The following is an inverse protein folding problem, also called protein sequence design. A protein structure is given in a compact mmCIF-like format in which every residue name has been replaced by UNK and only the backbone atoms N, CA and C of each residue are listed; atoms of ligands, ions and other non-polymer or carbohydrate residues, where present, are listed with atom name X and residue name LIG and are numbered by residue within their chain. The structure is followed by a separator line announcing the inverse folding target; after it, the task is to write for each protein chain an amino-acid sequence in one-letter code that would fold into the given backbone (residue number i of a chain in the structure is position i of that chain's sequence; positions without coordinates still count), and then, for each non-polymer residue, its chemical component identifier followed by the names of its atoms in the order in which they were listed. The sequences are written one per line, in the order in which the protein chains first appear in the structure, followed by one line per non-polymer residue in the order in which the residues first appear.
data_IF_407528576313
#
_entry.id   IF_407528576313
#
_cell.length_a   1.000
_cell.length_b   1.000
_cell.length_c   1.000
_cell.angle_alpha   90.00
_cell.angle_beta   90.00
_cell.angle_gamma   90.00
#
_symmetry.space_group_name_H-M   'P 1'
#
loop_
_entity.id
_entity.type
_entity.pdbx_description
1 polymer ?
#
# COMPACT_ATOMS: atom_id res chain seq x y z
N UNK A 1 -26.42 -10.39 -20.77
CA UNK A 1 -25.17 -10.00 -19.44
C UNK A 1 -24.93 -11.44 -18.85
N UNK A 2 -23.36 -11.91 -18.91
CA UNK A 2 -23.54 -13.69 -18.91
C UNK A 2 -23.04 -13.53 -17.41
N UNK A 3 -23.64 -14.66 -17.18
CA UNK A 3 -23.40 -15.39 -15.54
C UNK A 3 -22.07 -14.86 -14.77
N UNK A 4 -20.97 -15.01 -15.49
CA UNK A 4 -19.62 -15.17 -15.23
C UNK A 4 -19.26 -13.30 -15.32
N UNK A 5 -19.75 -12.46 -15.27
CA UNK A 5 -19.90 -11.18 -14.68
C UNK A 5 -20.41 -10.91 -13.95
N UNK A 6 -21.40 -11.12 -13.20
CA UNK A 6 -22.14 -11.46 -11.77
C UNK A 6 -21.53 -11.92 -11.13
N UNK A 7 -20.62 -12.92 -11.37
CA UNK A 7 -20.01 -13.55 -10.22
C UNK A 7 -18.84 -12.28 -9.53
N UNK A 8 -18.13 -11.90 -11.22
CA UNK A 8 -17.13 -11.38 -10.14
C UNK A 8 -17.12 -10.19 -9.42
N UNK A 9 -18.81 -9.15 -9.89
CA UNK A 9 -19.20 -8.13 -9.12
C UNK A 9 -19.77 -8.78 -7.61
N UNK A 10 -20.10 -10.00 -6.99
CA UNK A 10 -20.19 -9.90 -6.25
C UNK A 10 -19.65 -10.23 -5.03
N UNK A 11 -18.66 -10.93 -5.98
CA UNK A 11 -16.84 -11.43 -4.56
C UNK A 11 -16.44 -10.23 -4.35
N UNK A 12 -16.42 -9.01 -5.33
CA UNK A 12 -16.26 -7.48 -5.23
C UNK A 12 -16.76 -6.88 -4.11
N UNK A 13 -18.05 -7.10 -4.06
CA UNK A 13 -19.14 -6.34 -3.17
C UNK A 13 -18.69 -6.98 -1.75
N UNK A 14 -18.29 -8.59 -2.16
CA UNK A 14 -18.27 -8.97 -0.51
C UNK A 14 -16.81 -8.93 -0.11
N UNK A 15 -15.62 -8.15 -0.42
CA UNK A 15 -14.59 -8.01 0.00
C UNK A 15 -14.77 -6.62 0.34
N UNK A 16 -15.18 -5.65 -0.39
CA UNK A 16 -15.49 -4.82 -0.11
C UNK A 16 -16.19 -4.25 1.16
N UNK A 17 -17.86 -5.13 1.79
CA UNK A 17 -17.90 -4.97 2.87
C UNK A 17 -17.16 -5.78 3.80
N UNK A 18 -16.37 -6.65 3.74
CA UNK A 18 -15.68 -7.44 4.74
C UNK A 18 -14.46 -6.32 5.24
N UNK A 19 -14.30 -5.96 4.50
CA UNK A 19 -12.73 -4.47 4.39
C UNK A 19 -13.52 -3.59 5.14
N UNK A 20 -14.82 -2.82 5.30
CA UNK A 20 -15.19 -1.72 5.78
C UNK A 20 -15.48 -1.94 6.84
N UNK A 21 -16.49 -3.38 7.17
CA UNK A 21 -16.66 -3.87 8.41
C UNK A 21 -15.55 -4.11 9.57
N UNK A 22 -14.41 -4.53 9.16
CA UNK A 22 -12.89 -4.58 9.92
C UNK A 22 -12.75 -3.76 10.29
N UNK A 23 -12.82 -2.54 9.44
CA UNK A 23 -12.64 -1.03 9.68
C UNK A 23 -13.43 -0.56 11.06
N UNK A 24 -14.81 -0.87 10.74
CA UNK A 24 -15.62 0.16 12.08
C UNK A 24 -15.40 -0.76 13.32
N UNK A 25 -15.27 -1.88 13.34
CA UNK A 25 -14.63 -2.37 14.56
C UNK A 25 -13.89 -2.02 15.05
N UNK A 26 -12.35 -1.92 14.36
CA UNK A 26 -11.11 -1.20 14.93
C UNK A 26 -11.63 -0.09 15.36
N UNK A 27 -12.12 1.09 14.51
CA UNK A 27 -12.11 2.47 15.49
C UNK A 27 -13.55 2.09 16.87
N UNK A 28 -14.25 1.15 17.04
CA UNK A 28 -14.99 1.08 18.01
C UNK A 28 -14.20 0.69 19.31
N UNK A 29 -13.19 -0.66 19.01
CA UNK A 29 -12.27 -0.95 20.00
C UNK A 29 -11.52 0.23 20.38
N UNK A 30 -10.93 0.93 19.86
CA UNK A 30 -9.83 1.71 19.91
C UNK A 30 -10.62 3.42 20.66
N UNK A 31 -12.13 3.59 20.44
CA UNK A 31 -12.47 4.09 20.81
C UNK A 31 -13.00 3.33 22.74
N UNK A 32 -12.93 2.78 23.11
CA UNK A 32 -13.65 1.95 24.02
C UNK A 32 -12.71 1.76 25.09
N UNK A 33 -10.87 1.70 24.43
CA UNK A 33 -10.21 1.72 25.56
C UNK A 33 -9.67 2.91 26.08
N UNK A 34 -9.82 3.92 25.32
CA UNK A 34 -9.70 5.45 25.32
C UNK A 34 -10.65 5.88 26.83
N UNK A 35 -11.75 5.51 27.07
CA UNK A 35 -12.56 5.53 27.86
C UNK A 35 -12.56 5.39 29.33
N UNK A 36 -11.53 4.42 29.75
CA UNK A 36 -11.75 3.15 30.69
C UNK A 36 -10.78 3.71 31.86
N UNK A 37 -9.74 5.38 31.67
CA UNK A 37 -9.29 6.14 32.66
C UNK A 37 -10.04 7.64 32.82
N UNK A 38 -11.01 7.45 33.69
CA UNK A 38 -11.84 8.91 34.06
C UNK A 38 -11.67 8.89 35.55
N UNK A 39 -9.92 9.46 35.98
CA UNK A 39 -10.10 9.63 37.80
C UNK A 39 -10.75 11.05 37.57
N UNK A 40 -11.35 11.44 38.41
CA UNK A 40 -11.93 12.51 38.51
C UNK A 40 -11.19 14.17 39.14
N UNK A 41 -10.75 15.03 38.19
CA UNK A 41 -10.26 16.17 38.92
C UNK A 41 -10.95 17.82 38.51
N UNK A 42 -11.35 18.46 39.32
CA UNK A 42 -12.15 19.28 39.20
C UNK A 42 -11.40 20.25 37.88
N UNK A 43 -12.39 21.03 37.14
CA UNK A 43 -12.76 21.96 36.37
C UNK A 43 -11.42 23.23 36.38
N UNK A 44 -10.48 23.48 35.34
CA UNK A 44 -9.98 25.03 34.65
C UNK A 44 -9.69 24.58 33.68
N UNK A 45 -11.22 25.02 32.49
CA UNK A 45 -11.24 25.39 31.03
C UNK A 45 -9.92 26.48 30.65
N UNK A 46 -8.96 25.61 30.18
CA UNK A 46 -7.85 25.80 29.29
C UNK A 46 -7.63 25.01 28.07
N UNK A 47 -7.85 25.51 26.92
CA UNK A 47 -8.30 25.15 25.72
C UNK A 47 -6.71 24.71 25.17
N UNK A 48 -6.20 23.84 26.11
CA UNK A 48 -4.90 23.30 25.01
C UNK A 48 -5.34 22.57 24.33
N UNK A 49 -4.81 22.97 23.30
CA UNK A 49 -4.62 21.84 21.81
C UNK A 49 -3.89 20.66 21.81
N UNK A 50 -4.41 19.73 22.63
CA UNK A 50 -3.53 18.36 22.48
C UNK A 50 -2.87 17.99 21.29
N UNK A 51 -1.73 18.46 21.34
CA UNK A 51 -0.83 17.82 20.34
C UNK A 51 -0.50 16.40 20.95
N UNK A 52 -0.77 15.22 20.42
CA UNK A 52 -0.46 14.49 20.84
C UNK A 52 1.01 14.14 20.39
N UNK A 53 1.39 14.31 21.49
CA UNK A 53 3.56 13.79 20.31
C UNK A 53 3.58 12.41 20.57
N UNK A 54 3.22 12.07 19.86
CA UNK A 54 3.71 10.14 19.82
C UNK A 54 4.88 10.05 20.37
N UNK A 55 5.37 9.26 21.05
CA UNK A 55 6.74 9.33 21.38
C UNK A 55 7.46 8.41 19.79
N UNK A 56 8.42 7.88 20.47
CA UNK A 56 9.21 7.11 19.44
C UNK A 56 8.83 5.49 19.45
N UNK A 57 8.58 5.11 20.88
CA UNK A 57 8.65 3.76 21.01
C UNK A 57 6.87 3.39 20.55
N UNK A 58 5.99 4.47 21.11
CA UNK A 58 4.48 4.96 20.32
C UNK A 58 4.27 4.29 19.13
N UNK A 59 5.48 5.17 18.46
CA UNK A 59 5.58 5.09 16.80
C UNK A 59 5.90 3.41 16.06
N UNK A 60 6.59 3.19 16.81
CA UNK A 60 7.26 1.77 16.58
C UNK A 60 6.37 1.18 16.33
N UNK A 61 5.98 0.26 17.77
CA UNK A 61 4.66 -0.33 18.31
C UNK A 61 3.31 -0.10 16.90
N UNK A 62 2.79 0.97 16.72
CA UNK A 62 1.92 1.39 15.38
C UNK A 62 2.36 1.18 14.27
N UNK A 63 3.78 1.21 14.01
CA UNK A 63 3.90 0.94 12.75
C UNK A 63 4.05 -0.96 12.15
N UNK A 64 4.89 -1.70 13.54
CA UNK A 64 4.86 -2.94 13.31
C UNK A 64 3.48 -3.30 13.46
N UNK A 65 2.09 -3.39 14.33
CA UNK A 65 0.93 -3.51 14.04
C UNK A 65 0.27 -4.07 13.01
N UNK A 66 0.65 -1.94 11.87
CA UNK A 66 0.48 -2.21 10.44
C UNK A 66 0.62 -2.82 9.19
N UNK A 67 2.24 -3.04 9.54
CA UNK A 67 2.53 -3.98 8.70
C UNK A 67 2.59 -5.85 8.62
N UNK A 68 1.89 -5.80 10.17
CA UNK A 68 1.63 -7.24 10.20
C UNK A 68 0.49 -7.69 9.74
N UNK A 69 -0.82 -6.26 9.72
CA UNK A 69 -1.91 -6.44 9.17
C UNK A 69 -1.84 -6.64 7.76
N UNK A 70 -0.69 -5.69 7.14
CA UNK A 70 -0.71 -5.43 5.92
C UNK A 70 -0.19 -6.75 5.34
N UNK A 71 1.12 -7.33 5.65
CA UNK A 71 1.31 -8.47 5.17
C UNK A 71 -0.12 -9.56 4.96
N UNK A 72 -0.42 -9.98 6.33
CA UNK A 72 -1.31 -10.75 6.22
C UNK A 72 -2.63 -10.63 5.09
N UNK A 73 -2.96 -9.03 4.97
CA UNK A 73 -3.92 -8.72 3.88
C UNK A 73 -3.35 -9.15 2.53
N UNK A 74 -2.02 -8.79 2.29
CA UNK A 74 -0.99 -9.13 1.07
C UNK A 74 -1.61 -10.63 0.27
N UNK A 75 -1.45 -11.36 1.48
CA UNK A 75 -0.99 -13.09 1.55
C UNK A 75 -2.46 -13.74 1.02
N UNK A 76 -3.90 -12.59 0.91
CA UNK A 76 -5.23 -12.88 0.80
C UNK A 76 -5.12 -12.67 -0.73
N UNK A 77 -4.70 -12.08 -1.39
CA UNK A 77 -4.65 -11.30 -2.70
C UNK A 77 -4.21 -11.89 -3.81
N UNK A 78 -5.45 -12.60 -4.37
CA UNK A 78 -4.80 -14.35 -4.95
C UNK A 78 -4.07 -13.71 -6.23
N UNK A 79 -2.63 -14.02 -6.95
CA UNK A 79 -1.53 -13.74 -7.48
C UNK A 79 -2.09 -13.90 -9.14
N UNK A 80 -3.09 -14.12 -9.49
CA UNK A 80 -3.92 -14.43 -10.61
C UNK A 80 -4.62 -12.82 -11.14
N UNK A 81 -5.20 -11.84 -10.09
CA UNK A 81 -5.66 -10.85 -9.74
C UNK A 81 -4.58 -9.18 -10.74
N UNK A 82 -3.35 -9.53 -10.98
CA UNK A 82 -2.31 -9.22 -11.44
C UNK A 82 -2.19 -8.50 -10.01
N UNK A 83 -0.45 -7.03 -10.91
CA UNK A 83 0.03 -6.01 -9.61
C UNK A 83 -1.20 -5.29 -9.20
N UNK A 84 -1.98 -4.69 -9.49
CA UNK A 84 -2.78 -3.72 -9.55
C UNK A 84 -3.62 -3.69 -7.77
N UNK A 85 -4.46 -5.03 -7.09
CA UNK A 85 -4.82 -4.75 -5.70
C UNK A 85 -3.44 -4.55 -4.99
N UNK A 86 -2.97 -5.91 -5.06
CA UNK A 86 -1.74 -4.81 -4.43
C UNK A 86 -0.70 -4.18 -4.45
N UNK A 87 -0.73 -2.99 -5.34
CA UNK A 87 -0.42 -1.34 -5.72
C UNK A 87 -1.19 -0.81 -4.34
N UNK A 88 -2.49 -1.21 -4.65
CA UNK A 88 -3.51 -0.24 -4.01
C UNK A 88 -3.55 -0.65 -2.58
N UNK A 89 -3.51 -1.86 -2.17
CA UNK A 89 -3.53 -1.99 -0.52
C UNK A 89 -1.90 -1.82 -0.31
N UNK A 90 -0.92 -1.48 -0.68
CA UNK A 90 0.33 -1.00 -0.53
C UNK A 90 0.06 0.41 -0.03
N UNK A 91 -0.36 1.28 -1.47
CA UNK A 91 -0.16 2.87 -1.12
C UNK A 91 -1.40 3.28 0.26
N UNK A 92 -2.26 2.18 0.59
CA UNK A 92 -3.06 2.62 1.88
C UNK A 92 -2.66 2.16 2.86
N UNK A 93 -1.66 1.17 3.14
CA UNK A 93 -0.72 0.83 3.85
C UNK A 93 0.63 1.79 3.77
N UNK A 94 0.82 2.76 3.29
CA UNK A 94 1.95 3.44 3.01
C UNK A 94 1.26 4.89 3.44
N UNK A 95 0.28 5.09 3.52
CA UNK A 95 -0.33 6.64 3.85
C UNK A 95 -0.69 6.38 5.54
N UNK A 96 -1.14 4.94 5.95
CA UNK A 96 -1.33 4.71 7.50
C UNK A 96 -0.14 4.69 7.84
N UNK A 97 0.80 4.56 7.45
CA UNK A 97 2.30 4.19 8.23
C UNK A 97 3.03 6.11 7.99
N UNK A 98 2.67 6.81 7.51
CA UNK A 98 2.79 8.33 7.10
C UNK A 98 2.45 9.01 8.05
N UNK A 99 0.79 8.35 8.97
CA UNK A 99 0.30 9.17 10.47
C UNK A 99 0.90 9.22 11.53
N UNK A 100 1.52 7.96 11.40
CA UNK A 100 2.49 7.80 12.69
C UNK A 100 4.14 7.40 12.43
N UNK A 101 4.32 7.59 11.16
CA UNK A 101 5.71 7.63 11.19
C UNK A 101 6.78 8.99 11.92
N UNK A 102 7.77 8.01 12.35
CA UNK A 102 8.72 9.98 12.92
C UNK A 102 9.56 10.35 12.08
N UNK A 103 9.80 11.86 12.39
CA UNK A 103 10.32 12.42 11.52
C UNK A 103 11.37 11.59 10.70
N UNK A 104 12.28 10.88 11.49
CA UNK A 104 13.58 10.51 10.75
C UNK A 104 13.60 9.11 9.80
N UNK A 105 11.81 8.50 9.58
CA UNK A 105 11.39 7.65 8.22
C UNK A 105 10.64 8.33 7.50
N UNK A 106 10.17 9.62 7.69
CA UNK A 106 9.01 10.15 7.01
C UNK A 106 9.13 10.47 5.83
N UNK A 107 10.80 10.88 5.57
CA UNK A 107 10.79 10.82 3.97
C UNK A 107 10.98 9.90 2.78
N UNK A 108 11.56 8.55 3.10
CA UNK A 108 11.13 7.64 3.35
C UNK A 108 9.84 7.47 2.87
N UNK A 109 9.17 7.04 3.70
CA UNK A 109 7.64 6.89 3.38
C UNK A 109 7.04 7.83 2.39
N UNK A 110 7.28 9.03 2.51
CA UNK A 110 6.92 9.98 1.49
C UNK A 110 7.23 9.62 0.05
N UNK A 111 8.37 9.54 -0.01
CA UNK A 111 8.97 8.98 -1.17
C UNK A 111 8.24 7.37 -2.14
N UNK A 112 7.72 6.44 -0.89
CA UNK A 112 7.43 5.43 -1.44
C UNK A 112 5.83 5.75 -1.88
N UNK A 113 5.37 6.71 -1.26
CA UNK A 113 3.59 7.21 -1.48
C UNK A 113 3.68 7.47 -3.02
N UNK A 114 4.84 8.61 -3.14
CA UNK A 114 4.95 9.41 -4.74
C UNK A 114 5.36 8.01 -5.65
N UNK A 115 6.02 7.03 -5.44
CA UNK A 115 6.04 6.00 -5.91
C UNK A 115 4.81 5.33 -6.71
N UNK A 116 4.21 4.58 -5.38
CA UNK A 116 3.02 3.49 -5.77
C UNK A 116 2.06 5.01 -6.30
N UNK A 117 1.83 6.22 -6.07
CA UNK A 117 0.82 7.06 -6.42
C UNK A 117 0.84 7.04 -8.15
N UNK A 118 2.52 7.25 -8.49
CA UNK A 118 2.62 7.13 -9.92
C UNK A 118 2.60 5.75 -10.96
N UNK A 119 2.97 5.27 -9.90
CA UNK A 119 2.68 3.71 -11.02
C UNK A 119 1.18 3.39 -11.01
N UNK A 120 0.16 3.49 -10.28
CA UNK A 120 -1.18 3.44 -10.23
C UNK A 120 -1.46 4.05 -11.48
N UNK A 121 -1.15 5.61 -11.44
CA UNK A 121 -1.76 6.89 -12.30
C UNK A 121 -1.23 5.96 -14.02
N UNK A 122 0.05 5.40 -13.73
CA UNK A 122 0.84 5.28 -15.14
C UNK A 122 0.14 3.73 -15.70
N UNK A 123 -0.47 2.99 -14.43
CA UNK A 123 -0.88 1.37 -14.82
C UNK A 123 -2.21 0.97 -14.89
N UNK A 124 -2.71 2.08 -13.91
CA UNK A 124 -4.37 1.69 -13.71
C UNK A 124 -5.45 2.04 -14.97
N UNK A 125 -4.70 2.94 -16.03
CA UNK A 125 -6.00 3.41 -17.21
C UNK A 125 -5.55 2.29 -17.78
N UNK A 126 -4.96 1.19 -18.16
CA UNK A 126 -4.60 -0.41 -18.70
C UNK A 126 -4.74 -1.66 -17.69
N UNK A 127 -5.57 -1.59 -16.81
CA UNK A 127 -6.09 -2.74 -16.37
C UNK A 127 -5.09 -3.51 -15.72
N UNK A 128 -3.33 -2.90 -15.20
CA UNK A 128 -2.28 -3.16 -15.56
C UNK A 128 -1.88 -3.67 -16.20
N UNK A 129 -2.01 -4.01 -17.83
CA UNK A 129 -1.52 -5.12 -19.08
C UNK A 129 -0.48 -4.31 -19.53
N UNK A 130 0.23 -5.08 -18.78
CA UNK A 130 2.18 -4.92 -19.69
C UNK A 130 2.50 -4.30 -20.97
N UNK A 131 1.59 -4.96 -21.48
CA UNK A 131 1.62 -4.97 -23.13
C UNK A 131 0.79 -3.19 -23.77
N UNK A 132 -0.14 -3.02 -23.15
CA UNK A 132 -1.36 -1.78 -23.36
C UNK A 132 -0.17 -0.89 -23.31
N UNK A 133 -0.09 -1.01 -21.70
CA UNK A 133 0.83 0.19 -21.22
C UNK A 133 2.06 0.38 -22.56
N UNK A 134 3.11 -0.57 -22.34
CA UNK A 134 4.61 -0.11 -23.81
C UNK A 134 3.81 0.30 -24.97
N UNK A 135 2.55 -0.38 -25.27
CA UNK A 135 1.82 0.09 -26.78
C UNK A 135 1.18 1.67 -26.82
N UNK A 136 0.40 1.82 -25.99
CA UNK A 136 -0.58 3.07 -25.91
C UNK A 136 -0.27 4.39 -24.44
N UNK A 137 0.59 3.81 -23.93
CA UNK A 137 0.77 4.71 -22.79
C UNK A 137 2.27 5.06 -22.70
N UNK A 138 2.09 5.80 -21.38
CA UNK A 138 3.59 6.35 -21.15
C UNK A 138 4.97 5.51 -20.78
N UNK A 139 5.43 4.61 -21.62
CA UNK A 139 6.54 3.76 -21.90
C UNK A 139 7.37 3.86 -21.10
N UNK A 140 8.20 5.25 -21.41
CA UNK A 140 9.32 5.78 -20.52
C UNK A 140 9.20 5.63 -18.66
N UNK A 141 7.97 6.14 -18.33
CA UNK A 141 7.36 6.30 -16.84
C UNK A 141 7.43 5.26 -16.69
N UNK A 142 6.63 4.38 -17.39
CA UNK A 142 6.22 2.84 -16.19
C UNK A 142 7.59 1.92 -16.37
N UNK A 143 8.93 1.84 -17.25
CA UNK A 143 10.00 1.03 -17.62
C UNK A 143 10.69 1.87 -16.01
N UNK A 144 10.56 3.55 -16.20
CA UNK A 144 11.28 3.72 -14.80
C UNK A 144 10.60 3.30 -13.46
N UNK A 145 9.23 3.17 -13.68
CA UNK A 145 8.85 2.33 -12.46
C UNK A 145 8.63 1.20 -11.98
N UNK A 146 9.11 0.15 -12.69
CA UNK A 146 9.13 -1.12 -12.64
C UNK A 146 10.34 -1.95 -12.68
N UNK A 147 11.36 -1.05 -13.62
CA UNK A 147 12.85 -1.48 -14.00
C UNK A 147 13.87 -1.30 -12.56
N UNK A 148 13.60 -0.11 -11.99
CA UNK A 148 14.26 0.26 -10.82
C UNK A 148 13.11 -0.10 -9.12
N UNK A 149 14.49 -0.10 -8.12
CA UNK A 149 13.84 0.14 -7.11
C UNK A 149 12.80 1.67 -6.48
N UNK A 150 11.84 1.46 -5.62
CA UNK A 150 11.06 2.42 -5.09
C UNK A 150 12.25 3.39 -4.51
N UNK A 151 12.16 4.02 -4.20
CA UNK A 151 13.19 5.24 -3.30
C UNK A 151 12.44 4.75 -2.16
N UNK A 152 13.34 4.49 -0.93
CA UNK A 152 13.23 4.34 0.67
C UNK A 152 12.27 2.79 0.80
N UNK A 153 12.31 2.52 0.13
CA UNK A 153 11.16 0.71 -0.08
C UNK A 153 11.98 0.00 0.65
N UNK A 154 13.47 -0.21 0.40
CA UNK A 154 14.06 -1.26 1.01
C UNK A 154 14.79 -0.56 1.96
N UNK A 155 15.07 0.76 2.36
CA UNK A 155 15.50 1.29 3.86
C UNK A 155 14.12 0.39 4.93
N UNK A 156 12.92 0.88 4.17
CA UNK A 156 11.82 0.67 5.42
C UNK A 156 11.27 -0.90 5.19
N UNK A 157 11.71 -1.56 4.22
CA UNK A 157 11.25 -3.15 4.57
C UNK A 157 12.43 -3.81 5.43
N UNK A 158 13.80 -3.33 5.38
CA UNK A 158 14.90 -3.46 6.49
C UNK A 158 14.54 -2.97 7.67
N UNK A 159 13.57 -1.75 7.94
CA UNK A 159 13.34 -1.20 8.81
C UNK A 159 12.16 -2.00 10.11
N UNK A 160 11.11 -2.33 9.11
CA UNK A 160 10.17 -3.53 9.39
C UNK A 160 10.46 -4.55 9.71
N UNK A 161 11.72 -5.36 8.92
CA UNK A 161 11.89 -6.61 9.53
C UNK A 161 13.22 -6.64 10.54
N UNK A 162 13.73 -5.53 11.02
CA UNK A 162 14.26 -6.04 11.71
C UNK A 162 13.46 -5.51 13.56
N UNK A 163 12.89 -4.55 13.52
CA UNK A 163 12.17 -4.67 14.44
C UNK A 163 10.83 -5.08 14.62
N UNK A 164 10.28 -5.19 13.59
CA UNK A 164 8.63 -5.93 13.96
C UNK A 164 8.88 -7.70 13.35
N UNK A 165 9.83 -8.11 12.69
CA UNK A 165 9.97 -9.45 12.73
C UNK A 165 9.07 -9.79 11.07
N UNK A 166 8.57 -8.67 10.68
CA UNK A 166 7.65 -8.94 9.72
C UNK A 166 7.88 -8.72 8.22
N UNK A 167 8.17 -9.58 7.01
CA UNK A 167 8.51 -9.30 5.86
C UNK A 167 7.30 -8.45 5.41
N UNK A 168 7.50 -7.48 4.42
CA UNK A 168 6.82 -6.70 3.62
C UNK A 168 6.49 -6.95 2.25
N UNK A 169 6.16 -7.18 1.26
CA UNK A 169 5.96 -7.77 -0.14
C UNK A 169 6.73 -6.72 -0.79
N UNK A 170 7.18 -6.78 -1.92
CA UNK A 170 8.42 -6.39 -2.54
C UNK A 170 7.45 -5.41 -3.72
N UNK A 171 7.41 -4.39 -4.28
CA UNK A 171 7.19 -3.68 -5.31
C UNK A 171 6.83 -4.28 -6.60
N UNK A 172 5.80 -4.15 -7.44
CA UNK A 172 5.57 -4.89 -8.74
C UNK A 172 7.18 -4.21 -9.12
N UNK A 173 7.48 -5.14 -9.90
CA UNK A 173 8.84 -5.08 -10.47
C UNK A 173 9.19 -5.85 -11.24
N UNK A 174 10.14 -5.62 -12.59
CA UNK A 174 10.13 -6.46 -14.08
C UNK A 174 11.51 -6.12 -14.32
N UNK A 175 12.38 -7.55 -14.97
CA UNK A 175 13.78 -6.84 -15.01
C UNK A 175 14.10 -6.20 -16.34
N UNK A 176 15.00 -5.10 -16.17
CA UNK A 176 14.96 -4.37 -17.49
C UNK A 176 15.42 -5.09 -18.76
N UNK A 177 16.04 -6.28 -18.46
CA UNK A 177 16.16 -7.27 -19.56
C UNK A 177 14.99 -7.62 -20.36
N UNK A 178 13.82 -8.05 -19.17
CA UNK A 178 12.72 -8.45 -19.71
C UNK A 178 11.56 -7.18 -20.80
N UNK A 179 12.36 -6.61 -19.87
CA UNK A 179 11.10 -5.63 -20.75
C UNK A 179 11.59 -5.33 -21.72
N UNK A 180 12.99 -4.74 -22.12
CA UNK A 180 13.50 -4.92 -23.33
C UNK A 180 13.25 -5.95 -23.97
N UNK A 181 13.40 -6.83 -23.84
CA UNK A 181 12.68 -8.09 -24.87
C UNK A 181 11.23 -8.29 -24.97
N UNK A 182 10.74 -7.83 -24.29
CA UNK A 182 8.77 -7.91 -24.27
C UNK A 182 8.95 -6.48 -25.64
N UNK A 183 9.69 -5.44 -25.23
CA UNK A 183 9.49 -4.16 -26.30
C UNK A 183 9.40 -4.92 -27.72
N UNK A 184 10.74 -5.36 -27.72
CA UNK A 184 11.26 -5.63 -29.01
C UNK A 184 10.23 -6.51 -30.04
N UNK A 185 10.14 -7.85 -29.13
CA UNK A 185 8.75 -8.57 -29.12
C UNK A 185 7.70 -7.99 -29.40
N UNK A 186 6.95 -6.39 -29.07
CA UNK A 186 6.15 -6.27 -29.59
C UNK A 186 6.13 -5.09 -31.07
N UNK A 187 7.34 -4.68 -30.87
CA UNK A 187 7.58 -3.50 -31.81
C UNK A 187 8.25 -3.62 -33.20
N UNK A 188 8.64 -5.00 -32.84
CA UNK A 188 9.70 -5.49 -33.98
C UNK A 188 9.41 -7.06 -33.92
N UNK A 189 7.81 -7.49 -34.63
CA UNK A 189 7.96 -9.21 -34.47
C UNK A 189 8.83 -9.99 -35.86
N UNK A 190 8.69 -10.64 -35.34
CA UNK A 190 9.68 -11.68 -36.18
C UNK A 190 8.85 -12.10 -37.16
N UNK A 191 9.60 -11.51 -38.80
CA UNK A 191 9.17 -11.98 -40.06
C UNK A 191 8.53 -13.41 -39.62
N UNK A 192 7.16 -13.73 -40.05
CA UNK A 192 6.54 -14.76 -40.16
C UNK A 192 6.41 -15.39 -41.89
#
# INVERSE_FOLDING_TARGET
MRLAQLRGILAFALVAVSIAYAWTTIENRVSQEAEAVTTTTTTTTTTVALTTTTTAEQAVVAICRRSELFAAQSDLIPPDLGPGPLANLALLFWHDIRDVATPDVLTEVVAIIDYYDDYLATAAPFDFDTVMIILEGDKEKFEQLVTRPAPGLATMQDFVRFLCEVELPGQPSISARSFDDLEDRLLDPPDT
#
